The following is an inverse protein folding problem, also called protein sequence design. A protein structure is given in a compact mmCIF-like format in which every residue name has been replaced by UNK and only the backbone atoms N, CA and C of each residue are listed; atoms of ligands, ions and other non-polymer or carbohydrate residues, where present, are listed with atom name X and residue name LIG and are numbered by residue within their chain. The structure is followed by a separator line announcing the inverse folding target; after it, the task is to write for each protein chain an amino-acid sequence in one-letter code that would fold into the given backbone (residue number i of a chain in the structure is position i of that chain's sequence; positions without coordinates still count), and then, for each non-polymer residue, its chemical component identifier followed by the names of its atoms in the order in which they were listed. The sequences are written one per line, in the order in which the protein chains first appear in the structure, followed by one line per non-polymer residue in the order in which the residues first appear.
data_IF_030800082155
#
_entry.id   IF_030800082155
#
_cell.length_a   1.000
_cell.length_b   1.000
_cell.length_c   1.000
_cell.angle_alpha   90.00
_cell.angle_beta   90.00
_cell.angle_gamma   90.00
#
_symmetry.space_group_name_H-M   'P 1'
#
loop_
_entity.id
_entity.type
_entity.pdbx_description
1 polymer ?
#
# COMPACT_ATOMS: atom_id res chain seq x y z
N UNK A 1 4.62 -45.52 -17.07
CA UNK A 1 5.18 -44.68 -15.69
C UNK A 1 4.64 -42.84 -15.84
N UNK A 2 4.02 -42.50 -16.96
CA UNK A 2 3.69 -41.12 -17.52
C UNK A 2 2.67 -40.50 -16.75
N UNK A 3 1.96 -41.33 -16.14
CA UNK A 3 -0.19 -41.02 -16.00
C UNK A 3 -0.29 -39.88 -14.68
N UNK A 4 0.48 -40.70 -13.66
CA UNK A 4 0.94 -40.15 -12.40
C UNK A 4 1.45 -38.52 -12.09
N UNK A 5 2.39 -37.97 -13.38
CA UNK A 5 2.88 -36.67 -13.21
C UNK A 5 2.18 -36.12 -13.63
N UNK A 6 0.52 -35.89 -13.88
CA UNK A 6 0.08 -35.20 -14.68
C UNK A 6 -0.88 -34.62 -13.65
N UNK A 7 -1.63 -35.70 -12.60
CA UNK A 7 -2.46 -35.06 -11.92
C UNK A 7 -1.90 -34.27 -10.91
N UNK A 8 -1.03 -34.37 -10.22
CA UNK A 8 -0.12 -33.47 -8.89
C UNK A 8 0.33 -31.98 -10.01
N UNK A 9 0.41 -32.01 -10.78
CA UNK A 9 0.35 -30.60 -11.67
C UNK A 9 -0.93 -29.72 -11.46
N UNK A 10 -1.87 -30.24 -11.67
CA UNK A 10 -3.38 -29.83 -12.08
C UNK A 10 -3.59 -29.49 -10.49
N UNK A 11 -3.70 -30.17 -9.22
CA UNK A 11 -4.01 -30.39 -8.11
C UNK A 11 -3.00 -28.89 -7.56
N UNK A 12 -1.66 -28.53 -7.69
CA UNK A 12 -1.30 -27.66 -7.41
C UNK A 12 -1.51 -26.14 -7.96
N UNK A 13 -1.87 -26.37 -9.12
CA UNK A 13 -2.66 -24.56 -9.62
C UNK A 13 -4.20 -24.97 -9.11
N UNK A 14 -4.52 -25.85 -8.80
CA UNK A 14 -6.02 -25.12 -8.35
C UNK A 14 -6.39 -24.61 -7.42
N UNK A 15 -4.95 -25.34 -5.84
CA UNK A 15 -4.80 -25.24 -4.75
C UNK A 15 -4.26 -23.10 -4.28
N UNK A 16 -3.98 -22.57 -5.22
CA UNK A 16 -3.33 -21.89 -5.88
C UNK A 16 -4.08 -20.48 -6.33
N UNK A 17 -5.21 -20.67 -6.85
CA UNK A 17 -6.34 -19.64 -6.92
C UNK A 17 -7.15 -19.30 -6.12
N UNK A 18 -7.31 -20.43 -4.91
CA UNK A 18 -8.78 -19.98 -4.10
C UNK A 18 -7.85 -19.54 -2.55
N UNK A 19 -6.62 -19.68 -2.78
CA UNK A 19 -5.81 -18.77 -1.17
C UNK A 19 -5.48 -17.15 -1.60
N UNK A 20 -5.76 -16.72 -2.80
CA UNK A 20 -4.90 -14.85 -2.82
C UNK A 20 -5.94 -14.13 -2.94
N UNK A 21 -7.44 -14.52 -2.46
CA UNK A 21 -8.30 -13.49 -2.54
C UNK A 21 -7.89 -11.91 -1.85
N UNK A 22 -7.40 -12.14 -0.63
CA UNK A 22 -7.12 -10.87 0.37
C UNK A 22 -6.00 -10.22 0.13
N UNK A 23 -5.18 -10.69 -0.92
CA UNK A 23 -3.75 -10.39 -1.09
C UNK A 23 -3.62 -10.27 -2.67
N UNK A 24 -4.62 -9.63 -3.72
CA UNK A 24 -4.76 -9.18 -4.73
C UNK A 24 -4.89 -7.69 -4.14
N UNK A 25 -4.05 -6.77 -4.49
CA UNK A 25 -4.08 -5.50 -5.04
C UNK A 25 -4.84 -5.08 -6.03
N UNK A 26 -5.69 -4.38 -6.28
CA UNK A 26 -6.16 -3.93 -7.52
C UNK A 26 -5.31 -3.38 -8.20
N UNK A 27 -5.49 -3.22 -9.49
CA UNK A 27 -5.21 -2.10 -10.00
C UNK A 27 -6.65 -1.67 -11.34
N UNK A 28 -6.93 -0.73 -10.93
CA UNK A 28 -8.24 -0.45 -11.46
C UNK A 28 -7.91 0.13 -13.01
N UNK A 29 -6.80 0.48 -13.67
CA UNK A 29 -6.14 0.68 -14.96
C UNK A 29 -6.69 1.83 -15.40
N UNK A 30 -6.62 2.99 -14.97
CA UNK A 30 -7.45 4.37 -15.17
C UNK A 30 -6.60 5.63 -14.77
N UNK A 31 -5.27 4.83 -13.76
CA UNK A 31 -4.05 5.65 -13.72
C UNK A 31 -4.01 5.91 -12.21
N UNK A 32 -4.60 5.36 -11.16
CA UNK A 32 -3.92 4.94 -10.37
C UNK A 32 -3.67 3.69 -9.83
N UNK A 33 -2.21 3.03 -10.32
CA UNK A 33 -1.66 1.86 -10.37
C UNK A 33 -0.83 1.28 -10.22
N UNK A 34 -0.43 0.79 -9.19
CA UNK A 34 -0.94 0.08 -8.11
C UNK A 34 -1.53 0.89 -7.25
N UNK A 35 -2.81 0.05 -6.75
CA UNK A 35 -3.41 0.54 -5.32
C UNK A 35 -3.06 -0.43 -4.08
N UNK A 36 -3.29 0.38 -3.09
CA UNK A 36 -3.55 -0.33 -1.89
C UNK A 36 -5.01 -0.69 -1.74
N UNK A 37 -5.87 -1.21 -2.17
CA UNK A 37 -7.53 -0.93 -2.74
C UNK A 37 -8.24 -2.37 -2.55
N UNK A 38 -9.09 -2.45 -1.93
CA UNK A 38 -10.12 -3.37 -1.68
C UNK A 38 -11.10 -3.69 -1.93
N UNK A 39 -12.26 -4.80 -1.98
CA UNK A 39 -13.65 -4.67 -2.25
C UNK A 39 -14.09 -4.79 -0.01
N UNK A 40 -15.42 -4.27 -0.79
CA UNK A 40 -16.46 -4.09 0.63
C UNK A 40 -17.68 -3.57 0.09
N UNK A 41 -18.39 -4.96 -0.23
CA UNK A 41 -19.74 -4.74 -0.89
C UNK A 41 -19.77 -4.32 -2.42
N UNK A 42 -20.48 -3.55 -2.49
CA UNK A 42 -20.63 -3.14 -4.04
C UNK A 42 -19.47 -2.06 -4.28
N UNK A 43 -18.66 -1.24 -3.08
CA UNK A 43 -17.72 -0.50 -3.65
C UNK A 43 -16.19 -1.71 -4.09
N UNK A 44 -15.77 -1.46 -5.04
CA UNK A 44 -14.63 -2.01 -5.59
C UNK A 44 -13.65 -1.11 -6.12
N UNK A 45 -12.30 -1.31 -5.75
CA UNK A 45 -10.87 -1.14 -5.32
C UNK A 45 -11.40 0.52 -4.19
N UNK A 46 -11.63 0.22 -3.07
CA UNK A 46 -11.86 1.18 -1.86
C UNK A 46 -10.88 1.21 -1.37
N UNK A 47 -10.09 2.52 -1.48
CA UNK A 47 -9.23 3.19 -1.08
C UNK A 47 -9.02 2.80 1.16
N UNK A 48 -8.15 2.37 0.88
CA UNK A 48 -7.64 2.37 2.50
C UNK A 48 -8.18 1.54 3.38
N UNK A 49 -9.09 0.69 2.88
CA UNK A 49 -9.91 0.15 3.48
C UNK A 49 -11.60 0.50 3.79
N UNK A 50 -11.53 2.19 3.08
CA UNK A 50 -12.60 3.17 3.17
C UNK A 50 -12.18 3.91 4.68
N UNK A 51 -11.10 4.07 5.06
CA UNK A 51 -10.58 4.93 5.85
C UNK A 51 -10.70 6.73 4.94
N UNK A 52 -10.82 7.79 5.33
CA UNK A 52 -10.91 8.83 5.03
C UNK A 52 -9.57 9.64 5.03
N UNK A 53 -9.16 10.03 3.57
CA UNK A 53 -7.93 10.93 3.28
C UNK A 53 -7.66 11.88 3.29
N UNK A 54 -8.92 12.84 3.67
CA UNK A 54 -9.04 13.89 3.94
C UNK A 54 -8.79 14.41 4.99
N UNK A 55 -9.50 13.10 6.35
CA UNK A 55 -9.06 13.54 7.85
C UNK A 55 -7.75 13.44 8.33
N UNK A 56 -6.78 12.98 7.45
CA UNK A 56 -4.99 13.04 7.83
C UNK A 56 -4.64 14.30 7.86
N UNK A 57 -5.63 15.56 7.01
CA UNK A 57 -4.95 16.66 6.42
C UNK A 57 -5.84 17.58 7.48
N UNK A 58 -6.90 17.31 7.71
CA UNK A 58 -7.92 18.56 8.38
C UNK A 58 -7.78 18.25 10.28
N UNK A 59 -7.63 16.88 10.22
CA UNK A 59 -8.43 16.44 11.50
C UNK A 59 -6.88 15.69 12.47
N UNK A 60 -5.76 15.73 11.83
CA UNK A 60 -4.60 15.13 12.09
C UNK A 60 -4.87 13.61 12.33
N UNK A 61 -5.93 12.64 12.10
CA UNK A 61 -6.77 11.62 12.76
C UNK A 61 -6.56 11.14 11.53
N UNK A 62 -7.13 9.45 11.48
CA UNK A 62 -7.55 8.09 11.06
C UNK A 62 -8.59 8.44 11.71
N UNK A 63 -9.62 8.48 10.20
CA UNK A 63 -10.98 8.16 10.53
C UNK A 63 -11.89 7.49 9.79
N UNK A 64 -13.07 6.71 10.03
CA UNK A 64 -13.52 5.73 9.12
C UNK A 64 -14.44 6.99 8.41
N UNK A 65 -14.57 6.45 6.63
CA UNK A 65 -15.21 6.96 6.03
C UNK A 65 -16.88 6.17 6.12
N UNK A 66 -17.86 7.35 5.88
CA UNK A 66 -19.28 6.51 5.51
C UNK A 66 -19.50 6.19 4.22
N UNK A 67 -20.15 4.76 4.12
CA UNK A 67 -20.17 4.45 2.95
C UNK A 67 -21.53 4.88 2.04
N UNK A 68 -22.15 5.89 2.59
CA UNK A 68 -23.08 6.57 1.78
C UNK A 68 -22.37 8.08 1.07
N UNK A 69 -20.93 8.37 1.77
CA UNK A 69 -20.61 9.72 1.58
C UNK A 69 -18.87 8.97 0.98
N UNK A 70 -19.16 9.35 -0.21
CA UNK A 70 -18.12 8.81 -1.29
C UNK A 70 -18.06 9.28 -2.67
N UNK A 71 -16.94 9.03 -3.20
CA UNK A 71 -16.71 9.47 -4.42
C UNK A 71 -15.69 8.48 -4.96
N UNK A 72 -15.85 8.79 -6.50
CA UNK A 72 -14.69 7.50 -7.48
C UNK A 72 -13.69 8.71 -8.15
N UNK A 73 -12.58 8.55 -8.07
CA UNK A 73 -11.37 8.94 -8.82
C UNK A 73 -10.54 8.04 -9.51
N UNK A 74 -9.87 8.06 -10.92
CA UNK A 74 -9.34 7.20 -11.93
C UNK A 74 -9.64 5.44 -11.24
N UNK A 75 -11.04 5.76 -11.19
CA UNK A 75 -11.54 3.93 -10.84
C UNK A 75 -10.97 3.56 -9.41
N UNK A 76 -11.15 4.72 -8.21
CA UNK A 76 -10.31 4.59 -6.80
C UNK A 76 -12.11 4.89 -6.27
N UNK A 77 -12.36 3.92 -5.51
CA UNK A 77 -13.19 4.53 -4.26
C UNK A 77 -12.74 5.10 -3.46
N UNK A 78 -13.02 6.29 -2.74
CA UNK A 78 -13.35 6.82 -1.60
C UNK A 78 -14.41 6.94 -0.39
N UNK A 79 -13.76 7.06 0.22
CA UNK A 79 -14.90 7.22 1.64
C UNK A 79 -14.86 8.28 2.38
N UNK A 80 -15.68 8.61 2.50
CA UNK A 80 -15.17 10.43 3.64
C UNK A 80 -16.30 10.30 4.81
N UNK A 81 -15.85 10.73 5.84
CA UNK A 81 -16.23 11.22 7.39
C UNK A 81 -17.31 12.07 7.50
N UNK A 82 -17.68 12.99 6.43
CA UNK A 82 -18.81 13.77 6.39
C UNK A 82 -18.47 14.57 4.80
N UNK A 83 -19.28 15.40 4.66
CA UNK A 83 -20.20 16.15 3.01
C UNK A 83 -19.00 17.08 2.76
N UNK A 84 -18.08 17.46 4.00
CA UNK A 84 -17.43 18.71 3.43
C UNK A 84 -16.27 18.02 3.12
N UNK A 85 -15.87 17.08 4.09
CA UNK A 85 -14.47 15.69 3.68
C UNK A 85 -14.67 15.69 1.95
N UNK A 86 -15.95 15.29 2.23
CA UNK A 86 -16.17 15.12 0.58
C UNK A 86 -16.12 15.89 -0.34
N UNK A 87 -16.60 17.05 -0.59
CA UNK A 87 -16.09 18.28 -1.01
C UNK A 87 -14.93 19.10 -1.02
N UNK A 88 -13.91 18.86 -0.29
CA UNK A 88 -12.73 19.13 -0.51
C UNK A 88 -12.01 17.98 -1.24
N UNK A 89 -12.06 17.15 -1.38
CA UNK A 89 -11.52 15.96 -2.04
C UNK A 89 -11.53 16.12 -3.31
N UNK A 90 -13.26 16.22 -3.71
CA UNK A 90 -13.45 16.79 -4.96
C UNK A 90 -13.07 17.75 -5.66
N UNK A 91 -12.96 19.03 -4.93
CA UNK A 91 -11.92 20.15 -4.96
C UNK A 91 -10.94 20.00 -5.79
N UNK A 92 -9.88 18.74 -4.93
CA UNK A 92 -8.47 19.01 -5.37
C UNK A 92 -8.32 17.58 -5.00
N UNK A 93 -8.70 16.15 -5.72
CA UNK A 93 -8.24 14.88 -5.21
C UNK A 93 -6.73 14.45 -4.93
N UNK A 94 -5.87 15.09 -6.21
CA UNK A 94 -4.84 14.84 -5.66
C UNK A 94 -3.54 15.16 -4.59
N UNK A 95 -4.33 16.22 -4.15
CA UNK A 95 -4.03 16.40 -2.88
C UNK A 95 -3.90 15.78 -1.41
N UNK A 96 -5.10 15.14 -1.35
CA UNK A 96 -5.67 13.72 -0.40
C UNK A 96 -5.36 12.51 -0.49
N UNK A 97 -4.70 12.46 -2.10
CA UNK A 97 -4.42 10.91 -2.33
C UNK A 97 -3.12 10.76 -1.21
N UNK A 98 -3.19 9.00 -1.05
CA UNK A 98 -2.20 8.72 -0.93
C UNK A 98 -0.98 8.86 -1.31
N UNK A 99 0.18 8.78 -1.62
CA UNK A 99 1.97 8.86 -2.21
C UNK A 99 1.82 6.87 -1.97
N UNK A 100 2.71 7.01 -3.34
CA UNK A 100 2.90 5.23 -3.58
C UNK A 100 1.14 4.57 -3.37
N UNK A 101 0.45 5.17 -3.86
CA UNK A 101 -1.14 4.49 -4.23
C UNK A 101 -1.11 3.75 -2.62
N UNK A 102 -1.07 4.29 -1.76
CA UNK A 102 -1.38 3.67 -0.38
C UNK A 102 -0.63 2.39 0.15
N UNK A 103 0.22 2.49 -0.56
CA UNK A 103 1.10 1.07 0.06
C UNK A 103 2.24 1.61 1.20
N UNK A 104 2.84 0.87 2.00
CA UNK A 104 3.63 0.96 2.49
C UNK A 104 4.94 1.59 2.38
N UNK A 105 5.23 2.67 2.62
CA UNK A 105 6.44 3.19 2.23
C UNK A 105 7.55 2.85 2.50
N UNK A 106 8.12 2.05 3.15
CA UNK A 106 9.19 1.25 3.73
C UNK A 106 9.18 0.09 3.26
N UNK A 107 8.14 -0.38 2.70
CA UNK A 107 7.86 -1.42 1.61
C UNK A 107 8.66 -1.20 0.22
N UNK A 108 8.13 -0.09 -0.30
CA UNK A 108 8.57 0.51 -1.65
C UNK A 108 10.12 0.87 -1.54
N UNK A 109 10.81 1.27 -0.31
CA UNK A 109 11.77 1.18 0.02
C UNK A 109 12.51 -0.32 -0.80
N UNK A 110 11.86 -0.85 -0.62
CA UNK A 110 12.73 -2.51 -1.25
C UNK A 110 12.30 -3.18 -2.65
N UNK A 111 10.80 -2.24 -3.00
CA UNK A 111 10.34 -2.38 -4.25
C UNK A 111 9.45 -3.50 -4.02
N UNK A 112 8.88 -3.16 -3.13
CA UNK A 112 7.70 -3.90 -2.62
C UNK A 112 6.70 -3.38 -2.20
N UNK A 113 5.50 -3.55 -2.50
CA UNK A 113 4.31 -2.80 -2.39
C UNK A 113 3.53 -4.04 -1.31
N UNK A 114 4.01 -4.26 -0.40
CA UNK A 114 3.09 -4.06 1.26
C UNK A 114 1.89 -3.17 1.29
N UNK A 115 0.84 -3.50 1.73
CA UNK A 115 0.01 -2.86 2.54
C UNK A 115 0.09 -2.00 3.37
N UNK A 116 -0.32 -0.52 3.52
CA UNK A 116 -0.12 0.10 4.42
C UNK A 116 -1.10 0.27 5.14
N UNK A 117 -1.32 -0.07 6.41
CA UNK A 117 -2.17 0.24 7.43
C UNK A 117 -2.88 1.87 7.72
N UNK A 118 -3.51 2.25 7.63
CA UNK A 118 -4.98 3.59 8.17
C UNK A 118 -4.10 4.30 9.36
N UNK A 119 -4.26 3.87 10.44
CA UNK A 119 -3.75 4.01 11.40
C UNK A 119 -2.10 4.71 11.58
N UNK A 120 -1.17 4.15 10.74
CA UNK A 120 0.26 4.14 10.51
C UNK A 120 0.53 5.45 9.54
N UNK A 121 0.83 6.70 9.62
CA UNK A 121 0.98 7.31 8.79
C UNK A 121 1.99 9.03 8.96
N UNK A 122 2.25 9.28 7.99
CA UNK A 122 3.21 10.71 7.87
C UNK A 122 2.66 11.60 7.13
N UNK A 123 2.73 12.66 7.32
CA UNK A 123 2.75 13.74 6.08
C UNK A 123 3.95 14.86 5.88
N UNK A 124 4.76 14.30 5.14
CA UNK A 124 5.77 14.82 4.56
C UNK A 124 6.03 15.68 2.99
N UNK A 125 6.23 17.11 3.83
CA UNK A 125 5.98 18.61 2.28
C UNK A 125 4.57 18.58 1.70
N UNK A 126 3.56 17.96 2.50
CA UNK A 126 2.07 18.04 2.32
C UNK A 126 1.72 17.14 1.81
N UNK A 127 2.08 15.77 1.86
CA UNK A 127 2.05 14.98 1.13
C UNK A 127 1.54 13.52 2.10
N UNK A 128 0.99 12.69 1.96
CA UNK A 128 0.26 11.46 2.73
C UNK A 128 1.13 10.81 2.50
N UNK A 129 1.70 9.65 3.42
CA UNK A 129 2.52 8.53 3.33
C UNK A 129 2.10 7.54 4.23
N UNK A 130 1.59 6.18 3.59
CA UNK A 130 1.27 5.20 4.82
C UNK A 130 2.47 4.27 5.28
N UNK A 131 2.11 3.54 5.95
CA UNK A 131 2.84 2.18 6.63
C UNK A 131 2.27 1.18 7.10
N UNK A 132 2.74 -0.02 6.83
CA UNK A 132 2.27 -1.54 7.06
C UNK A 132 2.97 -1.54 8.37
N UNK A 133 2.14 -0.70 9.50
CA UNK A 133 2.58 -1.19 10.85
C UNK A 133 3.61 0.12 11.33
N UNK A 134 3.70 0.09 12.72
CA UNK A 134 4.87 1.10 13.41
C UNK A 134 6.19 0.75 13.83
N UNK A 135 6.71 -0.25 13.63
CA UNK A 135 7.63 -0.77 13.43
C UNK A 135 8.12 -0.99 12.18
N UNK A 136 7.38 -0.56 10.68
CA UNK A 136 7.89 -0.32 9.62
C UNK A 136 7.96 1.20 9.35
N UNK A 137 7.34 1.80 10.26
CA UNK A 137 7.48 3.62 10.05
C UNK A 137 8.82 4.01 11.10
N UNK A 138 9.08 3.66 12.27
CA UNK A 138 10.27 3.51 12.90
C UNK A 138 11.71 3.39 12.33
N UNK A 139 11.08 1.77 11.61
CA UNK A 139 12.56 1.30 10.47
C UNK A 139 12.81 2.64 9.32
N UNK A 140 11.59 3.46 8.68
CA UNK A 140 11.98 4.79 7.42
C UNK A 140 12.32 5.62 8.27
N UNK A 141 12.15 6.63 9.25
CA UNK A 141 12.33 7.33 10.34
C UNK A 141 13.95 7.09 10.70
N UNK A 142 14.51 5.85 10.46
CA UNK A 142 16.12 5.72 10.76
C UNK A 142 16.86 6.55 9.92
N UNK A 143 16.76 6.58 8.80
CA UNK A 143 17.59 7.40 7.44
C UNK A 143 16.07 8.07 6.74
N UNK A 144 15.39 9.18 6.98
CA UNK A 144 13.95 9.58 6.09
C UNK A 144 14.45 9.81 4.53
N UNK A 145 15.72 10.74 4.87
CA UNK A 145 15.83 11.26 3.11
C UNK A 145 16.47 10.43 2.30
N UNK A 146 17.30 9.21 2.96
CA UNK A 146 17.47 8.15 1.88
C UNK A 146 16.58 7.41 1.57
N UNK A 147 15.95 6.77 2.62
CA UNK A 147 14.68 5.94 2.48
C UNK A 147 13.63 6.54 1.65
N UNK A 148 13.47 7.77 1.15
CA UNK A 148 12.11 8.37 0.65
C UNK A 148 13.13 8.67 -0.91
N UNK A 149 14.41 8.69 -0.75
CA UNK A 149 15.20 8.25 -2.08
C UNK A 149 14.75 7.33 -2.63
N UNK A 150 14.81 6.69 -1.91
CA UNK A 150 15.01 5.10 -2.68
C UNK A 150 13.52 4.47 -2.75
N UNK A 151 12.62 4.88 -2.41
CA UNK A 151 11.16 4.78 -2.23
C UNK A 151 10.95 5.19 -3.75
N UNK A 152 10.91 6.44 -3.41
CA UNK A 152 10.78 7.50 -5.38
C UNK A 152 11.55 6.63 -6.38
N UNK A 153 12.58 5.86 -6.08
CA UNK A 153 13.29 5.29 -6.94
C UNK A 153 12.99 3.84 -7.39
N UNK A 154 12.64 3.17 -6.71
CA UNK A 154 11.69 2.25 -6.87
C UNK A 154 10.21 1.95 -7.07
N UNK A 155 9.57 3.00 -6.47
CA UNK A 155 8.14 3.33 -7.13
C UNK A 155 7.69 3.61 -8.78
N UNK A 156 8.76 4.56 -9.18
CA UNK A 156 9.04 5.24 -10.17
C UNK A 156 9.96 3.92 -11.43
N UNK A 157 10.58 3.44 -11.32
CA UNK A 157 11.06 2.19 -11.92
C UNK A 157 10.71 1.28 -11.98
N UNK A 158 10.00 0.66 -10.82
CA UNK A 158 9.19 -1.20 -10.72
C UNK A 158 7.80 -1.19 -10.46
N UNK A 159 7.52 -0.38 -9.96
CA UNK A 159 6.26 -0.29 -8.95
C UNK A 159 4.96 0.18 -9.89
N UNK A 160 5.32 1.48 -9.79
CA UNK A 160 3.99 2.03 -10.54
C UNK A 160 4.29 1.35 -12.16
N UNK A 161 3.11 1.41 -12.36
CA UNK A 161 2.24 0.62 -13.95
C UNK A 161 2.30 -0.82 -13.62
N UNK A 162 2.97 -1.09 -12.18
CA UNK A 162 3.09 -2.54 -12.35
C UNK A 162 1.80 -3.91 -12.17
N UNK A 163 2.02 -5.67 -11.93
CA UNK A 163 0.95 -5.54 -11.15
C UNK A 163 1.78 -6.21 -9.51
N UNK A 164 1.43 -5.67 -8.43
CA UNK A 164 1.90 -5.83 -7.49
C UNK A 164 2.27 -7.03 -6.65
N UNK A 165 1.47 -7.91 -7.29
CA UNK A 165 1.18 -9.25 -6.46
C UNK A 165 2.95 -9.55 -7.61
N UNK A 166 3.33 -9.79 -8.81
CA UNK A 166 4.42 -10.17 -9.76
C UNK A 166 5.50 -9.15 -9.09
N UNK A 167 5.45 -8.23 -8.40
CA UNK A 167 6.44 -6.94 -7.86
C UNK A 167 6.76 -7.57 -6.88
N UNK A 168 6.05 -7.99 -6.29
CA UNK A 168 6.13 -8.79 -4.56
C UNK A 168 6.96 -10.33 -5.01
N UNK A 169 6.38 -11.17 -5.86
CA UNK A 169 7.13 -12.20 -5.76
C UNK A 169 8.83 -11.76 -6.27
N UNK A 170 8.56 -11.03 -7.10
CA UNK A 170 9.85 -10.54 -8.21
C UNK A 170 11.20 -9.62 -7.04
N UNK A 171 10.23 -8.91 -5.66
CA UNK A 171 11.22 -8.46 -4.99
C UNK A 171 11.70 -9.55 -3.86
N UNK A 172 10.97 -10.43 -3.26
CA UNK A 172 11.03 -11.63 -2.66
C UNK A 172 11.89 -12.82 -3.05
N UNK A 173 12.16 -13.18 -4.17
CA UNK A 173 12.95 -13.72 -5.04
C UNK A 173 14.32 -13.17 -4.83
N UNK A 174 14.51 -12.15 -6.09
CA UNK A 174 15.52 -11.15 -6.41
C UNK A 174 15.75 -10.01 -5.96
N UNK A 175 16.47 -9.61 -4.21
CA UNK A 175 16.25 -9.15 -3.57
C UNK A 175 17.24 -7.48 -3.76
N UNK A 176 16.61 -6.30 -3.41
CA UNK A 176 17.97 -5.39 -3.64
C UNK A 176 19.13 -5.30 -2.55
N UNK A 177 20.11 -4.67 -2.87
CA UNK A 177 21.02 -4.79 -2.18
C UNK A 177 21.03 -4.35 -1.21
N UNK A 178 20.43 -3.52 -0.75
CA UNK A 178 19.89 -3.21 0.96
C UNK A 178 18.90 -3.79 1.34
N UNK A 179 18.72 -4.97 1.46
CA UNK A 179 17.63 -5.47 1.40
C UNK A 179 17.90 -5.86 3.25
N UNK A 180 16.95 -5.24 4.27
CA UNK A 180 16.65 -6.14 5.30
C UNK A 180 15.86 -6.64 5.62
N UNK A 181 15.41 -7.75 6.46
CA UNK A 181 14.65 -8.28 7.11
C UNK A 181 13.78 -8.04 8.38
N UNK A 182 12.46 -7.93 8.75
CA UNK A 182 11.68 -7.26 9.43
C UNK A 182 12.62 -7.39 10.56
N UNK A 183 13.28 -8.62 11.32
CA UNK A 183 14.55 -8.54 11.86
C UNK A 183 15.25 -7.57 12.57
N UNK A 184 16.20 -7.56 11.72
CA UNK A 184 16.87 -6.76 11.06
C UNK A 184 16.94 -5.54 11.44
N UNK A 185 15.92 -4.87 10.74
CA UNK A 185 15.23 -3.56 11.25
C UNK A 185 14.98 -3.19 12.80
N UNK A 186 14.20 -4.03 13.12
CA UNK A 186 13.38 -3.84 14.55
C UNK A 186 14.68 -3.75 15.82
N UNK A 187 16.13 -4.70 15.47
CA UNK A 187 16.69 -4.60 15.97
C UNK A 187 17.58 -3.15 15.68
N UNK A 188 17.85 -2.64 14.85
CA UNK A 188 18.47 -1.44 14.14
C UNK A 188 17.75 -0.20 15.14
N UNK A 189 16.26 -0.17 14.98
CA UNK A 189 15.64 0.49 15.33
C UNK A 189 15.80 0.54 17.29
N UNK A 190 15.36 -0.68 17.68
CA UNK A 190 15.71 -0.58 18.92
C UNK A 190 17.27 -0.32 19.28
N UNK A 191 18.50 -0.35 18.86
CA UNK A 191 19.58 0.18 19.00
C UNK A 191 19.87 1.62 19.06
N UNK A 192 19.13 2.28 17.45
CA UNK A 192 18.66 3.88 17.67
C UNK A 192 18.41 4.35 18.78
N UNK A 193 17.39 3.66 19.72
CA UNK A 193 16.33 4.10 20.82
C UNK A 193 16.80 4.02 22.05
N UNK A 194 18.08 3.56 22.29
CA UNK A 194 19.28 3.07 23.36
C UNK A 194 20.50 4.31 23.14
N UNK A 195 20.28 5.09 22.19
CA UNK A 195 21.59 6.25 22.30
C UNK A 195 20.63 7.80 22.25
#
# INVERSE_FOLDING_TARGET
MAIKLRWILTVVIGALASGCAPFITQSPGEGLSPVNAVSDGDDKHLMLKGYDVVAYFTDKAYKPGLPTVKSMYKGVTFRFASAEHKALFDAAPEKYIPQFGGYCTNGIVYGIPWGGDADVWEIFDGKLYMFGGHGSHDAFMLDPTRNMALANKYWTEEVNGSNALVQRVKRLVFRVPHYKTGKELAEEVAAAKKK
#
